data_IF_844053016528
#
_entry.id   IF_844053016528
#
_cell.length_a   1.000
_cell.length_b   1.000
_cell.length_c   1.000
_cell.angle_alpha   90.00
_cell.angle_beta   90.00
_cell.angle_gamma   90.00
#
_symmetry.space_group_name_H-M   'P 1'
#
loop_
_entity.id
_entity.type
_entity.pdbx_description
1 polymer ?
#
# COMPACT_ATOMS: atom_id res chain seq x y z
N UNK A 1 15.25 -1.63 -21.75
CA UNK A 1 15.36 -2.94 -20.80
C UNK A 1 14.73 -2.44 -19.11
N UNK A 2 14.56 -3.74 -18.93
CA UNK A 2 14.40 -3.95 -17.52
C UNK A 2 14.89 -2.96 -16.15
N UNK A 3 16.45 -2.86 -16.22
CA UNK A 3 17.02 -2.40 -15.78
C UNK A 3 17.05 -0.19 -15.98
N UNK A 4 16.27 0.00 -17.02
CA UNK A 4 16.57 1.17 -17.53
C UNK A 4 14.73 1.38 -16.51
N UNK A 5 14.10 0.67 -17.02
CA UNK A 5 12.75 0.86 -17.06
C UNK A 5 12.66 1.23 -15.21
N UNK A 6 13.16 0.27 -14.67
CA UNK A 6 13.50 0.36 -12.93
C UNK A 6 14.14 1.23 -12.88
N UNK A 7 15.23 2.02 -13.22
CA UNK A 7 16.03 3.16 -12.79
C UNK A 7 14.78 4.65 -13.16
N UNK A 8 14.10 4.03 -13.97
CA UNK A 8 13.10 5.02 -13.67
C UNK A 8 12.66 5.36 -13.03
N UNK A 9 11.80 4.12 -12.22
CA UNK A 9 10.74 4.34 -10.94
C UNK A 9 12.02 5.04 -10.30
N UNK A 10 13.19 4.60 -9.65
CA UNK A 10 13.61 5.22 -8.55
C UNK A 10 13.97 6.88 -9.01
N UNK A 11 14.49 7.16 -10.05
CA UNK A 11 14.47 8.51 -10.77
C UNK A 11 13.34 9.55 -10.39
N UNK A 12 12.10 9.15 -10.76
CA UNK A 12 11.13 9.53 -10.57
C UNK A 12 10.95 9.45 -8.70
N UNK A 13 10.99 8.62 -7.95
CA UNK A 13 11.10 9.09 -6.67
C UNK A 13 11.97 10.11 -5.89
N UNK A 14 13.18 9.72 -7.02
CA UNK A 14 13.74 10.87 -6.09
C UNK A 14 13.23 12.27 -6.43
N UNK A 15 13.16 12.70 -7.47
CA UNK A 15 12.28 14.19 -7.84
C UNK A 15 10.80 14.16 -6.71
N UNK A 16 10.32 13.26 -6.57
CA UNK A 16 9.19 13.53 -6.15
C UNK A 16 9.09 13.95 -4.23
N UNK A 17 10.86 13.24 -4.21
CA UNK A 17 11.03 13.34 -2.74
C UNK A 17 11.56 14.89 -2.62
N UNK A 18 12.29 15.33 -3.35
CA UNK A 18 12.76 16.54 -3.80
C UNK A 18 11.97 17.74 -3.67
N UNK A 19 10.44 17.60 -4.64
CA UNK A 19 9.58 18.65 -4.27
C UNK A 19 8.81 18.17 -2.65
N UNK A 20 8.37 17.28 -2.22
CA UNK A 20 8.03 17.18 -0.56
C UNK A 20 9.28 17.66 0.50
N UNK A 21 10.09 17.63 0.06
CA UNK A 21 11.49 18.24 1.10
C UNK A 21 11.63 19.91 1.02
N UNK A 22 10.92 20.80 -0.22
CA UNK A 22 10.84 21.82 -0.86
C UNK A 22 9.51 22.85 -0.27
N UNK A 23 8.49 21.74 -0.18
CA UNK A 23 7.29 22.51 0.15
C UNK A 23 6.56 22.78 -0.81
N UNK A 24 7.22 22.41 -1.84
CA UNK A 24 5.94 22.38 -3.19
C UNK A 24 4.81 21.52 -3.21
N UNK A 25 3.70 21.72 -2.93
CA UNK A 25 3.06 20.83 -3.09
C UNK A 25 2.19 20.56 -4.35
N UNK A 26 2.33 21.51 -5.24
CA UNK A 26 2.01 21.61 -7.17
C UNK A 26 2.97 20.71 -7.43
N UNK A 27 4.20 20.79 -7.30
CA UNK A 27 5.27 20.05 -7.83
C UNK A 27 5.16 18.80 -7.33
N UNK A 28 4.67 18.35 -6.09
CA UNK A 28 4.93 17.05 -5.61
C UNK A 28 3.88 16.63 -5.99
N UNK A 29 2.42 16.89 -6.46
CA UNK A 29 1.37 16.23 -7.06
C UNK A 29 1.72 15.98 -8.28
N UNK A 30 2.37 16.52 -9.04
CA UNK A 30 3.13 16.27 -10.56
C UNK A 30 4.00 15.31 -10.38
N UNK A 31 4.75 15.33 -9.64
CA UNK A 31 5.90 14.30 -9.56
C UNK A 31 5.07 12.90 -8.99
N UNK A 32 4.48 12.98 -8.01
CA UNK A 32 3.31 11.71 -7.68
C UNK A 32 2.77 11.09 -8.87
N UNK A 33 2.09 11.61 -9.58
CA UNK A 33 1.54 11.24 -11.19
C UNK A 33 2.73 11.05 -11.86
N UNK A 34 3.88 11.41 -12.08
CA UNK A 34 4.99 10.56 -12.59
C UNK A 34 5.63 9.41 -12.09
N UNK A 35 5.58 9.23 -10.86
CA UNK A 35 5.77 7.79 -10.02
C UNK A 35 5.19 6.88 -10.23
N UNK A 36 3.84 7.03 -10.15
CA UNK A 36 3.03 5.99 -10.70
C UNK A 36 2.42 5.57 -11.83
N UNK A 37 2.86 6.51 -12.65
CA UNK A 37 2.88 6.10 -14.30
C UNK A 37 4.53 5.59 -14.83
N UNK A 38 5.46 5.91 -14.03
CA UNK A 38 6.94 4.78 -14.00
C UNK A 38 6.31 3.36 -13.29
N UNK A 39 5.63 3.50 -12.24
CA UNK A 39 5.43 2.11 -11.43
C UNK A 39 4.62 1.57 -12.55
N UNK A 40 3.86 1.44 -13.30
CA UNK A 40 2.70 0.67 -14.34
C UNK A 40 3.37 0.54 -15.37
N UNK A 41 4.39 1.44 -15.95
CA UNK A 41 4.96 1.23 -17.28
C UNK A 41 6.26 -0.16 -16.52
N UNK A 42 6.66 0.21 -15.34
CA UNK A 42 7.59 -1.03 -14.69
C UNK A 42 6.69 -2.31 -14.41
N UNK A 43 5.52 -2.44 -14.59
CA UNK A 43 4.65 -3.53 -13.78
C UNK A 43 4.26 -4.16 -15.63
N UNK A 44 3.95 -3.32 -16.50
CA UNK A 44 3.85 -3.56 -17.84
C UNK A 44 4.82 -4.53 -18.57
N UNK A 45 5.83 -3.82 -18.40
CA UNK A 45 7.68 -4.40 -18.82
C UNK A 45 7.29 -5.87 -18.19
N UNK A 46 6.96 -5.71 -16.80
CA UNK A 46 7.04 -7.76 -16.26
C UNK A 46 6.54 -8.49 -16.45
N UNK A 47 5.49 -7.87 -17.59
CA UNK A 47 3.89 -8.74 -18.06
C UNK A 47 2.83 -9.12 -16.41
N UNK A 48 2.94 -7.92 -16.19
CA UNK A 48 1.58 -7.34 -14.59
C UNK A 48 1.18 -6.72 -15.41
N UNK A 49 0.05 -7.12 -14.60
CA UNK A 49 -1.71 -6.35 -15.02
C UNK A 49 -1.49 -5.10 -13.57
N UNK A 50 -1.26 -3.97 -13.86
CA UNK A 50 -0.86 -2.76 -12.46
C UNK A 50 -2.73 -2.75 -11.47
N UNK A 51 -3.67 -3.14 -12.28
CA UNK A 51 -5.12 -3.05 -11.79
C UNK A 51 -5.15 -3.74 -11.95
N UNK A 52 -5.03 -4.88 -11.44
CA UNK A 52 -5.32 -6.52 -10.87
C UNK A 52 -4.39 -6.78 -10.16
N UNK A 53 -3.29 -6.35 -9.87
CA UNK A 53 -2.08 -6.20 -8.21
C UNK A 53 -2.96 -5.20 -7.44
N UNK A 54 -3.11 -4.08 -7.70
CA UNK A 54 -3.54 -3.26 -6.90
C UNK A 54 -5.50 -3.93 -6.52
N UNK A 55 -6.02 -4.41 -7.11
CA UNK A 55 -7.22 -5.31 -6.80
C UNK A 55 -6.96 -6.02 -5.83
N UNK A 56 -6.07 -6.59 -6.10
CA UNK A 56 -5.98 -7.91 -4.76
C UNK A 56 -5.35 -7.60 -3.50
N UNK A 57 -4.40 -5.97 -3.46
CA UNK A 57 -3.89 -5.57 -2.39
C UNK A 57 -5.28 -5.01 -1.48
N UNK A 58 -6.63 -4.41 -2.20
CA UNK A 58 -7.22 -3.56 -1.64
C UNK A 58 -8.14 -4.53 -1.40
N UNK A 59 -8.46 -6.17 -1.65
CA UNK A 59 -9.12 -7.22 -1.72
C UNK A 59 -8.70 -7.40 -0.22
N UNK A 60 -7.47 -7.32 0.21
CA UNK A 60 -6.72 -8.27 1.47
C UNK A 60 -6.78 -6.94 2.59
N UNK A 61 -6.89 -5.89 2.32
CA UNK A 61 -7.04 -4.78 2.80
C UNK A 61 -8.06 -4.78 3.45
N UNK A 62 -9.11 -4.65 2.72
CA UNK A 62 -10.77 -5.10 3.47
C UNK A 62 -11.34 -6.17 4.40
N UNK A 63 -10.74 -7.12 3.67
CA UNK A 63 -10.60 -8.17 4.68
C UNK A 63 -10.07 -8.51 5.95
N UNK A 64 -8.49 -7.82 5.66
CA UNK A 64 -8.27 -7.46 7.07
C UNK A 64 -8.65 -6.48 8.13
N UNK A 65 -9.39 -5.42 7.54
CA UNK A 65 -9.67 -4.45 8.03
C UNK A 65 -11.28 -4.98 8.95
N UNK A 66 -11.70 -5.53 7.55
CA UNK A 66 -13.16 -6.35 8.65
C UNK A 66 -13.13 -7.22 9.65
N UNK A 67 -11.52 -8.06 9.80
CA UNK A 67 -11.41 -8.88 10.55
C UNK A 67 -11.29 -7.76 12.25
N UNK A 68 -10.49 -7.16 11.85
CA UNK A 68 -9.82 -5.99 13.27
C UNK A 68 -11.57 -5.42 13.72
N UNK A 69 -12.63 -5.67 12.78
CA UNK A 69 -13.90 -4.74 13.03
C UNK A 69 -14.37 -5.12 13.92
N UNK A 70 -14.18 -6.79 13.39
CA UNK A 70 -15.16 -8.16 14.12
C UNK A 70 -14.27 -7.92 15.34
N UNK A 71 -12.79 -7.66 15.80
CA UNK A 71 -12.32 -8.27 16.80
C UNK A 71 -12.68 -6.61 17.73
N UNK A 72 -12.78 -5.82 17.52
CA UNK A 72 -12.93 -4.34 18.03
C UNK A 72 -14.37 -4.71 18.67
N UNK A 73 -15.80 -5.25 17.88
CA UNK A 73 -16.76 -5.41 18.08
C UNK A 73 -17.26 -6.50 19.38
N UNK A 74 -16.77 -7.75 19.15
CA UNK A 74 -16.07 -8.80 19.88
C UNK A 74 -15.94 -8.65 21.39
N UNK A 75 -14.88 -7.39 21.62
CA UNK A 75 -14.74 -6.72 23.23
C UNK A 75 -15.43 -6.12 23.28
N UNK A 76 -16.85 -5.43 23.09
CA UNK A 76 -17.52 -4.91 23.65
C UNK A 76 -17.02 -3.31 23.98
N UNK A 77 -16.00 -3.07 23.59
CA UNK A 77 -15.03 -1.78 23.39
C UNK A 77 -15.18 -0.82 22.27
N UNK A 78 -15.48 0.23 22.11
CA UNK A 78 -14.72 1.37 20.92
C UNK A 78 -13.75 1.24 19.99
N UNK A 79 -13.10 1.83 18.93
CA UNK A 79 -12.09 1.66 18.59
C UNK A 79 -10.89 2.56 19.02
N UNK A 80 -11.51 3.80 20.13
CA UNK A 80 -10.71 4.88 21.20
C UNK A 80 -10.41 4.02 22.06
N UNK A 81 -10.56 2.96 22.70
CA UNK A 81 -10.36 1.66 23.59
C UNK A 81 -8.95 1.41 23.24
N UNK A 82 -8.71 1.05 22.27
CA UNK A 82 -7.91 0.57 21.87
C UNK A 82 -6.54 1.40 21.00
N UNK A 83 -5.22 1.12 21.53
CA UNK A 83 -3.85 1.84 21.13
C UNK A 83 -3.79 1.04 19.74
N UNK A 84 -2.69 2.16 18.82
CA UNK A 84 -2.72 1.86 18.17
C UNK A 84 -1.61 0.04 17.77
N UNK A 85 -0.81 0.36 18.93
CA UNK A 85 -0.08 -1.34 19.00
C UNK A 85 -1.22 -2.63 19.03
N UNK A 86 -2.31 -2.54 19.49
CA UNK A 86 -3.43 -3.18 19.81
C UNK A 86 -4.01 -3.64 18.60
N UNK A 87 -4.58 -2.42 17.72
CA UNK A 87 -5.22 -2.52 16.36
C UNK A 87 -4.24 -3.36 15.78
N UNK A 88 -3.04 -3.11 15.66
CA UNK A 88 -1.84 -3.65 14.69
C UNK A 88 -1.85 -5.05 14.81
N UNK A 89 -1.44 -5.40 16.30
CA UNK A 89 -1.91 -6.78 16.83
C UNK A 89 -2.75 -8.01 16.36
N UNK A 90 -4.43 -6.85 16.12
CA UNK A 90 -5.55 -7.89 15.19
C UNK A 90 -5.24 -7.78 13.55
N UNK A 91 -3.97 -7.03 13.44
CA UNK A 91 -4.43 -6.61 12.09
C UNK A 91 -2.90 -8.18 11.38
N UNK A 92 -1.92 -8.18 12.26
CA UNK A 92 -1.35 -9.37 12.16
C UNK A 92 -2.02 -10.72 12.27
N UNK A 93 -2.60 -10.58 12.96
CA UNK A 93 -3.27 -11.93 13.31
C UNK A 93 -4.02 -12.05 12.15
N UNK A 94 -5.11 -10.99 11.50
CA UNK A 94 -5.53 -11.33 9.95
C UNK A 94 -4.58 -11.82 8.91
N UNK A 95 -3.80 -10.90 8.85
CA UNK A 95 -2.40 -11.74 8.02
C UNK A 95 -2.06 -13.04 8.54
N UNK A 96 -1.91 -13.59 9.42
CA UNK A 96 -1.23 -15.06 9.88
C UNK A 96 -2.37 -16.19 9.41
N UNK A 97 -3.64 -15.74 9.56
CA UNK A 97 -4.91 -16.45 9.40
C UNK A 97 -4.88 -16.46 7.47
N UNK A 98 -4.87 -15.59 6.64
CA UNK A 98 -4.44 -15.63 5.61
C UNK A 98 -3.07 -16.57 5.22
N UNK A 99 -2.18 -16.26 5.85
CA UNK A 99 -1.27 -17.22 5.40
C UNK A 99 -1.78 -18.75 5.85
N UNK A 100 -2.27 -19.17 6.93
CA UNK A 100 -2.93 -20.66 6.94
C UNK A 100 -3.59 -20.86 6.33
N UNK A 101 -4.17 -20.30 5.85
CA UNK A 101 -5.39 -20.89 4.74
C UNK A 101 -5.11 -21.08 3.29
N UNK A 102 -3.99 -20.51 2.91
CA UNK A 102 -3.12 -20.47 1.56
C UNK A 102 -2.96 -21.95 1.58
N UNK A 103 -2.12 -22.45 2.81
CA UNK A 103 -1.96 -23.88 2.86
C UNK A 103 -2.97 -24.99 2.33
#
# INVERSE_FOLDING_TARGET
DSASVWAKVQEELGELQEALQAGDKAAAESELGDVLFAVVNYARHNGIEPEVALDGTNNRFASRFNYVEKQVEASGKTWQDFTLNELDEFWNQAKELERKSDL
#
